data_IF_943465135641
#
_entry.id   IF_943465135641
#
_cell.length_a   1.000
_cell.length_b   1.000
_cell.length_c   1.000
_cell.angle_alpha   90.00
_cell.angle_beta   90.00
_cell.angle_gamma   90.00
#
_symmetry.space_group_name_H-M   'P 1'
#
loop_
_entity.id
_entity.type
_entity.pdbx_description
1 polymer ?
#
# COMPACT_ATOMS: atom_id res chain seq x y z
N UNK A 1 14.64 -7.37 -25.41
CA UNK A 1 13.86 -7.42 -23.72
C UNK A 1 12.29 -7.02 -24.01
N UNK A 2 11.18 -7.59 -24.19
CA UNK A 2 10.04 -7.54 -24.22
C UNK A 2 9.96 -7.09 -22.82
N UNK A 3 9.87 -5.57 -22.94
CA UNK A 3 9.04 -4.51 -21.72
C UNK A 3 7.88 -5.11 -21.34
N UNK A 4 7.25 -5.43 -20.13
CA UNK A 4 6.50 -6.05 -19.81
C UNK A 4 4.91 -5.07 -19.43
N UNK A 5 5.59 -3.73 -18.46
CA UNK A 5 4.74 -3.28 -18.30
C UNK A 5 4.48 -1.45 -19.02
N UNK A 6 4.68 -1.33 -20.28
CA UNK A 6 4.31 -0.34 -21.25
C UNK A 6 2.99 -0.76 -21.86
N UNK A 7 2.49 -2.23 -22.20
CA UNK A 7 1.75 -2.82 -22.86
C UNK A 7 0.79 -3.50 -21.27
N UNK A 8 1.09 -3.23 -20.52
CA UNK A 8 0.07 -4.37 -19.59
C UNK A 8 -1.17 -3.67 -19.24
N UNK A 9 -2.21 -4.60 -19.40
CA UNK A 9 -3.49 -3.97 -18.64
C UNK A 9 -3.83 -3.89 -17.50
N UNK A 10 -3.87 -3.13 -16.07
CA UNK A 10 -3.44 -2.44 -15.04
C UNK A 10 -5.35 -3.17 -14.55
N UNK A 11 -5.44 -4.09 -13.60
CA UNK A 11 -6.67 -3.75 -12.62
C UNK A 11 -7.15 -3.43 -11.64
N UNK A 12 -7.57 -2.39 -11.25
CA UNK A 12 -7.69 -1.71 -9.71
C UNK A 12 -8.77 -2.34 -9.04
N UNK A 13 -8.22 -3.69 -7.77
CA UNK A 13 -9.08 -4.22 -7.18
C UNK A 13 -9.58 -3.84 -6.04
N UNK A 14 -10.66 -3.84 -6.04
CA UNK A 14 -11.18 -3.33 -4.77
C UNK A 14 -11.42 -4.87 -3.92
N UNK A 15 -11.15 -5.66 -3.01
CA UNK A 15 -11.22 -6.76 -2.87
C UNK A 15 -12.19 -7.37 -1.90
N UNK A 16 -13.01 -5.96 -1.13
CA UNK A 16 -13.88 -5.93 -0.53
C UNK A 16 -15.31 -6.27 -1.20
N UNK A 17 -15.32 -5.89 -2.47
CA UNK A 17 -16.57 -5.25 -3.48
C UNK A 17 -16.26 -6.46 -4.51
N UNK A 18 -15.33 -7.22 -4.51
CA UNK A 18 -15.33 -8.27 -5.63
C UNK A 18 -15.66 -9.47 -6.20
N UNK A 19 -15.98 -9.72 -4.48
CA UNK A 19 -17.23 -10.52 -4.58
C UNK A 19 -17.60 -10.78 -3.13
N UNK A 20 -19.16 -11.26 -3.27
CA UNK A 20 -20.16 -11.32 -1.78
C UNK A 20 -18.89 -11.48 -0.55
N UNK A 21 -18.18 -12.84 -0.54
CA UNK A 21 -17.41 -12.87 0.62
C UNK A 21 -16.48 -11.70 0.82
N UNK A 22 -15.80 -10.61 0.31
CA UNK A 22 -15.36 -9.60 0.16
C UNK A 22 -13.52 -10.19 0.64
N UNK A 23 -13.09 -11.49 -0.11
CA UNK A 23 -11.87 -11.40 0.98
C UNK A 23 -10.99 -12.26 -0.31
N UNK A 24 -9.56 -12.01 0.35
CA UNK A 24 -8.45 -12.42 -1.46
C UNK A 24 -8.87 -13.88 -1.36
N UNK A 25 -8.74 -14.62 -0.74
CA UNK A 25 -9.31 -16.03 -1.14
C UNK A 25 -10.54 -16.24 -1.66
N UNK A 26 -11.35 -15.24 -2.24
CA UNK A 26 -12.82 -15.73 -2.88
C UNK A 26 -12.74 -14.92 -4.56
N UNK A 27 -11.15 -14.16 -4.23
CA UNK A 27 -11.06 -13.51 -5.39
C UNK A 27 -11.01 -14.42 -6.96
N UNK A 28 -11.30 -14.14 -8.21
CA UNK A 28 -11.57 -14.78 -9.09
C UNK A 28 -10.28 -14.75 -10.36
N UNK A 29 -9.37 -14.74 -9.60
CA UNK A 29 -7.90 -14.51 -10.91
C UNK A 29 -8.00 -14.99 -12.36
N UNK A 30 -8.69 -16.06 -12.74
CA UNK A 30 -8.74 -16.84 -13.50
C UNK A 30 -9.79 -16.17 -14.47
N UNK A 31 -10.51 -15.65 -13.90
CA UNK A 31 -11.34 -14.91 -14.60
C UNK A 31 -10.81 -13.24 -15.48
N UNK A 32 -9.81 -12.66 -14.50
CA UNK A 32 -9.48 -11.56 -14.90
C UNK A 32 -8.02 -11.85 -15.95
N UNK A 33 -7.95 -13.07 -15.63
CA UNK A 33 -7.01 -13.71 -16.99
C UNK A 33 -7.54 -13.76 -18.26
N UNK A 34 -8.35 -14.17 -18.15
CA UNK A 34 -9.28 -14.48 -19.34
C UNK A 34 -10.01 -13.03 -20.28
N UNK A 35 -10.31 -12.16 -19.21
CA UNK A 35 -10.48 -10.76 -19.65
C UNK A 35 -8.95 -9.79 -20.01
N UNK A 36 -7.95 -10.28 -20.32
CA UNK A 36 -6.78 -10.12 -20.76
C UNK A 36 -6.18 -8.86 -19.60
N UNK A 37 -6.93 -9.15 -18.39
CA UNK A 37 -6.12 -8.30 -17.42
C UNK A 37 -4.19 -9.31 -17.64
N UNK A 38 -3.05 -8.14 -17.14
CA UNK A 38 -2.01 -8.58 -17.17
C UNK A 38 -1.11 -8.24 -15.68
N UNK A 39 -1.97 -7.33 -15.16
CA UNK A 39 -1.34 -6.55 -13.41
C UNK A 39 -2.59 -6.50 -12.63
N UNK A 40 -2.56 -7.01 -11.64
CA UNK A 40 -3.91 -6.91 -10.41
C UNK A 40 -3.09 -5.47 -8.95
N UNK A 41 -3.77 -4.51 -9.55
CA UNK A 41 -3.19 -3.45 -8.39
C UNK A 41 -4.61 -3.38 -7.38
N UNK A 42 -4.06 -3.77 -6.44
CA UNK A 42 -4.73 -4.16 -5.40
C UNK A 42 -5.11 -2.88 -4.19
N UNK A 43 -6.14 -1.93 -4.09
CA UNK A 43 -6.07 -0.95 -2.99
C UNK A 43 -5.83 -1.52 -1.99
N UNK A 44 -5.50 -0.72 -0.85
CA UNK A 44 -5.05 -1.05 0.47
C UNK A 44 -5.36 -2.31 1.54
N UNK A 45 -4.25 -3.22 1.80
CA UNK A 45 -4.89 -4.39 1.87
C UNK A 45 -4.29 -4.17 3.60
N UNK A 46 -3.95 -3.20 4.14
CA UNK A 46 -3.54 -3.36 5.43
C UNK A 46 -4.74 -2.97 6.48
N UNK A 47 -4.32 -3.12 7.89
CA UNK A 47 -5.48 -3.07 8.68
C UNK A 47 -5.94 -1.44 9.24
N UNK A 48 -7.13 -1.33 9.23
CA UNK A 48 -7.47 0.25 8.66
C UNK A 48 -7.51 0.91 10.08
N UNK A 49 -7.52 2.22 10.79
CA UNK A 49 -7.26 2.72 12.07
C UNK A 49 -8.92 2.69 12.44
N UNK A 50 -9.00 2.52 13.80
CA UNK A 50 -10.30 2.95 14.28
C UNK A 50 -10.21 4.15 14.96
N UNK A 51 -9.50 5.39 15.63
CA UNK A 51 -9.41 6.59 15.78
C UNK A 51 -9.82 7.17 14.91
N UNK A 52 -10.93 7.56 14.78
CA UNK A 52 -11.71 8.94 14.13
C UNK A 52 -12.44 8.21 12.77
N UNK A 53 -12.45 6.52 12.76
CA UNK A 53 -12.75 6.09 11.51
C UNK A 53 -14.23 6.80 11.10
N UNK A 54 -14.44 6.76 9.68
CA UNK A 54 -15.20 7.59 8.87
C UNK A 54 -16.45 6.28 8.76
N UNK A 55 -17.45 6.66 8.54
CA UNK A 55 -18.22 4.96 8.29
C UNK A 55 -17.92 3.39 9.60
N UNK A 56 -18.61 3.05 8.72
CA UNK A 56 -18.40 1.28 9.54
C UNK A 56 -17.47 0.92 9.27
N UNK A 57 -16.92 0.83 8.46
CA UNK A 57 -16.03 -0.02 7.47
C UNK A 57 -14.46 0.72 7.51
N UNK A 58 -14.92 2.46 8.03
CA UNK A 58 -13.33 2.94 7.40
C UNK A 58 -13.04 3.25 6.25
N UNK A 59 -12.09 4.04 5.98
CA UNK A 59 -11.17 4.69 4.88
C UNK A 59 -9.89 3.04 4.54
N UNK A 60 -9.86 2.87 3.42
CA UNK A 60 -8.35 1.73 3.19
C UNK A 60 -7.34 2.75 3.48
N UNK A 61 -7.45 4.09 2.85
CA UNK A 61 -5.86 5.00 3.23
C UNK A 61 -5.97 5.38 4.30
N UNK A 62 -6.74 4.86 5.72
CA UNK A 62 -6.20 5.07 6.81
C UNK A 62 -5.70 4.02 7.43
N UNK A 63 -3.87 3.94 6.71
CA UNK A 63 -3.42 2.64 7.59
C UNK A 63 -2.71 2.80 9.13
N UNK A 64 -3.06 1.52 9.21
CA UNK A 64 -2.77 1.17 11.18
C UNK A 64 -1.68 0.68 11.14
N UNK A 65 -1.33 -0.41 9.99
CA UNK A 65 -0.17 -1.44 9.71
C UNK A 65 0.09 -1.54 8.94
N UNK A 66 1.19 -1.38 8.18
CA UNK A 66 2.23 -1.32 6.93
C UNK A 66 2.53 -2.59 6.63
N UNK A 67 2.76 -3.44 7.63
CA UNK A 67 3.09 -4.84 7.50
C UNK A 67 2.47 -5.84 7.76
N UNK A 68 1.16 -5.68 7.75
CA UNK A 68 -0.16 -6.57 8.30
C UNK A 68 -1.17 -6.50 6.78
N UNK A 69 -1.62 -8.07 6.37
CA UNK A 69 -2.97 -7.57 6.23
C UNK A 69 -4.25 -7.34 7.23
N UNK A 70 -5.56 -6.51 6.43
CA UNK A 70 -6.59 -6.58 7.23
C UNK A 70 -7.26 -7.53 7.08
N UNK A 71 -7.45 -8.04 8.79
CA UNK A 71 -8.12 -9.61 8.88
C UNK A 71 -9.87 -9.83 8.35
N UNK A 72 -10.16 -8.51 7.56
CA UNK A 72 -11.30 -8.42 7.15
C UNK A 72 -11.54 -9.06 5.15
N UNK A 73 -10.16 -9.14 5.01
CA UNK A 73 -10.02 -9.59 3.80
C UNK A 73 -9.12 -10.76 3.50
N UNK A 74 -8.67 -11.35 4.83
CA UNK A 74 -7.96 -12.59 4.82
C UNK A 74 -6.78 -12.24 5.80
N UNK A 75 -6.08 -13.23 5.85
CA UNK A 75 -4.65 -13.72 6.87
C UNK A 75 -3.72 -13.42 5.65
N UNK A 76 -2.04 -13.02 5.83
CA UNK A 76 -0.53 -13.26 5.49
C UNK A 76 -0.71 -14.71 3.93
N UNK A 77 -1.09 -15.20 4.91
CA UNK A 77 -1.19 -16.95 3.76
C UNK A 77 -2.06 -16.37 2.84
N UNK A 78 -3.08 -16.17 3.15
CA UNK A 78 -4.25 -15.67 1.94
C UNK A 78 -3.47 -14.83 1.14
N UNK A 79 -2.99 -13.63 1.37
CA UNK A 79 -2.64 -12.68 0.40
C UNK A 79 -1.19 -13.63 -0.27
N UNK A 80 -0.43 -14.67 0.28
CA UNK A 80 0.43 -15.18 0.07
C UNK A 80 0.02 -16.26 -1.77
N UNK A 81 -0.70 -16.73 -1.23
CA UNK A 81 -1.62 -17.70 -1.97
C UNK A 81 -2.57 -16.79 -3.17
N UNK A 82 -2.96 -15.45 -2.74
CA UNK A 82 -2.93 -14.46 -3.90
C UNK A 82 -2.04 -14.54 -5.06
N UNK A 83 -0.75 -13.74 -4.56
CA UNK A 83 0.52 -13.32 -5.51
C UNK A 83 0.68 -14.75 -6.11
N UNK A 84 0.68 -15.75 -5.06
CA UNK A 84 1.22 -16.83 -5.88
C UNK A 84 0.59 -17.81 -7.09
N UNK A 85 -0.40 -17.49 -6.94
CA UNK A 85 -1.73 -17.88 -8.50
C UNK A 85 -1.61 -16.73 -9.11
N UNK A 86 -2.10 -15.57 -8.97
CA UNK A 86 -1.97 -14.45 -10.22
C UNK A 86 -0.53 -14.44 -10.79
N UNK A 87 0.91 -15.20 -10.05
CA UNK A 87 2.00 -15.40 -10.76
C UNK A 87 1.99 -16.14 -11.56
N UNK A 88 1.40 -17.87 -10.99
CA UNK A 88 0.79 -18.92 -11.77
C UNK A 88 0.23 -18.47 -12.96
N UNK A 89 -0.57 -17.66 -13.19
CA UNK A 89 -1.70 -16.83 -14.24
C UNK A 89 -1.08 -16.23 -15.57
N UNK A 90 0.66 -15.93 -14.67
CA UNK A 90 1.61 -14.72 -15.38
C UNK A 90 0.91 -12.96 -15.62
N UNK A 91 -0.22 -13.06 -14.49
CA UNK A 91 -0.18 -11.76 -13.77
C UNK A 91 0.65 -11.57 -12.82
N UNK A 92 0.74 -10.02 -12.85
CA UNK A 92 1.43 -9.16 -11.78
C UNK A 92 0.46 -8.58 -10.52
N UNK A 93 1.39 -8.25 -9.25
CA UNK A 93 0.20 -7.98 -8.06
C UNK A 93 1.04 -6.50 -7.87
N UNK A 94 0.52 -5.90 -7.60
CA UNK A 94 0.63 -4.62 -7.19
C UNK A 94 -0.04 -3.96 -5.50
N UNK A 95 0.61 -2.97 -5.04
CA UNK A 95 -0.02 -2.93 -3.86
C UNK A 95 -0.18 -1.56 -3.89
N UNK A 96 -1.45 -0.55 -3.16
CA UNK A 96 -1.63 0.52 -3.26
C UNK A 96 -0.40 1.06 -1.81
N UNK A 97 -0.13 2.05 -2.32
CA UNK A 97 0.82 2.31 -0.83
C UNK A 97 0.52 4.02 -0.42
N UNK A 98 0.65 4.18 0.77
CA UNK A 98 -0.34 5.47 1.14
C UNK A 98 1.05 6.14 2.19
N UNK A 99 1.91 6.91 1.30
CA UNK A 99 3.34 7.30 2.01
C UNK A 99 3.15 8.67 2.78
N UNK A 100 1.81 9.69 2.37
CA UNK A 100 1.67 10.66 2.66
C UNK A 100 1.20 10.84 4.01
N UNK A 101 0.72 9.81 4.93
CA UNK A 101 0.04 10.13 6.79
C UNK A 101 -0.46 8.46 6.66
N UNK A 102 -0.60 7.95 7.67
CA UNK A 102 -1.28 6.99 8.30
C UNK A 102 -2.38 7.05 8.93
N UNK A 103 -3.33 5.91 9.56
CA UNK A 103 -3.76 6.42 10.66
C UNK A 103 -3.88 6.63 11.64
N UNK A 104 -4.99 7.53 12.69
CA UNK A 104 -4.37 8.46 14.13
C UNK A 104 -3.88 7.32 15.02
N UNK A 105 -4.15 6.19 15.16
CA UNK A 105 -4.00 5.00 16.03
C UNK A 105 -2.92 4.33 15.01
N UNK A 106 -2.16 4.32 14.31
CA UNK A 106 -1.39 3.85 13.62
C UNK A 106 -0.35 3.44 14.74
N UNK A 107 0.47 1.77 14.36
CA UNK A 107 1.56 1.60 15.23
C UNK A 107 2.79 2.54 14.82
N UNK A 108 2.77 3.18 14.06
CA UNK A 108 4.12 4.20 14.54
C UNK A 108 3.36 5.40 15.34
N UNK A 109 2.37 5.32 15.66
CA UNK A 109 1.72 6.64 16.70
C UNK A 109 2.33 6.25 18.09
N UNK A 110 2.54 4.87 18.43
CA UNK A 110 2.58 5.19 19.42
C UNK A 110 4.03 4.29 19.90
N UNK A 111 4.87 4.16 19.09
CA UNK A 111 5.90 3.32 18.83
C UNK A 111 6.85 3.90 18.11
N UNK A 112 6.83 4.58 18.09
CA UNK A 112 7.87 5.64 16.77
C UNK A 112 8.13 7.34 17.69
N UNK A 113 9.23 8.15 17.62
CA UNK A 113 9.35 9.18 17.99
C UNK A 113 8.11 10.10 17.44
N UNK A 114 7.92 11.56 18.66
CA UNK A 114 6.84 12.55 17.74
C UNK A 114 7.10 13.03 16.83
N UNK A 115 8.47 13.26 16.76
CA UNK A 115 9.21 13.77 14.95
C UNK A 115 8.69 13.57 13.86
N UNK A 116 8.09 12.03 13.98
CA UNK A 116 7.67 11.41 12.34
C UNK A 116 6.27 11.83 12.25
N UNK A 117 5.57 12.56 12.56
CA UNK A 117 4.56 13.38 12.39
C UNK A 117 4.91 14.63 12.47
N UNK A 118 4.25 15.29 11.43
CA UNK A 118 3.34 16.86 11.61
C UNK A 118 2.94 17.49 12.26
N UNK A 119 2.89 18.69 13.07
CA UNK A 119 2.30 18.79 14.42
C UNK A 119 1.45 19.84 14.05
N UNK A 120 0.04 19.86 14.53
CA UNK A 120 -0.65 21.31 14.69
C UNK A 120 -0.71 21.97 15.81
N UNK A 121 -1.55 23.23 15.83
CA UNK A 121 -0.69 24.08 16.88
C UNK A 121 -1.33 23.52 18.38
N UNK A 122 -1.62 22.55 18.53
CA UNK A 122 -1.76 21.92 19.71
C UNK A 122 -0.99 20.76 19.96
N UNK A 123 0.04 20.75 19.21
CA UNK A 123 1.06 20.08 19.62
C UNK A 123 0.57 18.20 18.60
N UNK A 124 -0.47 18.05 18.40
CA UNK A 124 -0.88 16.98 18.23
C UNK A 124 -0.87 16.48 16.32
N UNK A 125 -0.59 15.27 16.02
CA UNK A 125 -0.50 15.20 14.56
C UNK A 125 -1.25 15.93 14.19
N UNK A 126 -0.85 16.52 13.33
CA UNK A 126 -1.90 17.01 12.10
C UNK A 126 -2.65 16.12 11.28
N UNK A 127 -3.56 16.81 10.88
CA UNK A 127 -4.42 15.94 9.98
C UNK A 127 -4.70 16.81 8.59
N UNK A 128 -3.85 15.99 7.31
CA UNK A 128 -3.91 16.54 6.02
C UNK A 128 -5.56 16.96 5.89
N UNK A 129 -5.58 18.12 4.98
CA UNK A 129 -6.67 18.68 4.89
C UNK A 129 -8.12 18.01 5.69
N UNK A 130 -9.21 17.50 5.38
CA UNK A 130 -10.47 16.83 6.06
C UNK A 130 -10.67 15.49 6.62
N UNK A 131 -9.25 15.04 6.41
CA UNK A 131 -8.93 13.42 6.55
C UNK A 131 -8.81 13.57 7.62
N UNK A 132 -9.82 13.23 8.19
CA UNK A 132 -10.11 13.65 9.98
C UNK A 132 -9.77 11.96 10.65
N UNK A 133 -9.34 11.12 10.27
CA UNK A 133 -9.12 9.80 10.56
C UNK A 133 -7.67 9.37 10.28
N UNK A 134 -7.07 10.62 9.76
CA UNK A 134 -5.71 10.30 9.18
C UNK A 134 -4.36 10.91 10.38
N UNK A 135 -3.12 10.95 10.26
CA UNK A 135 -2.20 11.45 10.84
C UNK A 135 -1.32 11.56 9.55
N UNK A 136 -0.72 13.16 9.59
CA UNK A 136 0.35 13.77 8.58
C UNK A 136 1.74 12.96 9.04
N UNK A 137 2.59 12.08 7.91
CA UNK A 137 4.14 11.98 7.79
C UNK A 137 4.94 13.05 8.00
N UNK A 138 6.28 13.00 8.67
CA UNK A 138 7.08 14.52 8.30
C UNK A 138 8.08 13.95 8.09
N UNK A 139 8.14 14.21 6.45
CA UNK A 139 9.38 13.97 5.92
C UNK A 139 10.45 14.66 5.90
N UNK A 140 10.53 15.82 6.54
CA UNK A 140 11.77 16.48 7.44
C UNK A 140 12.30 15.15 8.38
N UNK A 141 12.21 14.31 8.66
CA UNK A 141 12.45 13.06 9.65
C UNK A 141 13.26 11.90 8.90
N UNK A 142 14.48 11.91 8.58
CA UNK A 142 14.99 11.15 7.85
C UNK A 142 14.73 9.02 8.16
N UNK A 143 14.25 9.23 9.01
CA UNK A 143 14.14 7.93 9.76
C UNK A 143 12.46 7.05 9.33
N UNK A 144 11.32 8.67 8.89
CA UNK A 144 10.05 8.08 8.41
C UNK A 144 10.61 7.47 7.04
N UNK A 145 11.57 8.15 6.14
CA UNK A 145 11.85 7.50 4.54
C UNK A 145 12.38 6.13 4.91
N UNK A 146 13.49 5.75 5.47
CA UNK A 146 13.74 4.66 6.30
C UNK A 146 12.60 3.34 6.80
N UNK A 147 11.97 3.99 7.27
CA UNK A 147 10.89 2.76 7.70
C UNK A 147 10.06 3.08 6.77
N UNK A 148 9.35 3.58 5.60
CA UNK A 148 8.75 3.56 4.71
C UNK A 148 8.91 2.59 3.76
N UNK A 149 10.51 3.06 3.51
CA UNK A 149 11.04 1.96 2.26
C UNK A 149 11.58 0.33 2.81
N UNK A 150 11.76 0.17 4.36
CA UNK A 150 12.07 -1.07 5.02
C UNK A 150 10.39 -1.36 5.07
N UNK A 151 9.34 -1.28 4.97
CA UNK A 151 8.06 -1.65 4.42
C UNK A 151 7.88 -2.00 3.46
N UNK A 152 7.98 -1.43 2.30
CA UNK A 152 7.99 -1.55 1.04
C UNK A 152 8.96 -2.31 0.64
N UNK A 153 10.17 -2.82 1.35
CA UNK A 153 11.33 -4.29 0.68
C UNK A 153 10.70 -5.27 1.17
N UNK A 154 9.36 -4.94 2.62
CA UNK A 154 9.24 -6.10 3.59
C UNK A 154 8.71 -7.09 2.25
N UNK A 155 7.49 -6.57 1.35
CA UNK A 155 6.37 -6.51 0.55
C UNK A 155 7.06 -7.52 -0.84
N UNK A 156 8.32 -7.18 -0.74
CA UNK A 156 9.07 -7.32 -2.50
C UNK A 156 9.76 -8.33 -1.82
N UNK A 157 10.10 -8.50 -0.28
CA UNK A 157 11.07 -9.57 0.05
C UNK A 157 10.50 -10.79 -0.01
N UNK A 158 9.58 -10.93 1.28
CA UNK A 158 9.00 -11.38 2.00
C UNK A 158 7.44 -11.95 1.27
N UNK A 159 6.84 -11.30 0.20
CA UNK A 159 6.03 -11.55 -0.35
C UNK A 159 5.22 -11.63 -1.56
N UNK A 160 6.62 -11.13 -2.72
CA UNK A 160 7.00 -11.19 -3.67
C UNK A 160 6.13 -10.30 -4.47
N UNK A 161 5.44 -9.38 -3.70
CA UNK A 161 4.85 -8.33 -4.70
C UNK A 161 5.66 -7.68 -6.18
N UNK A 162 4.87 -7.31 -6.97
CA UNK A 162 5.47 -7.02 -8.51
C UNK A 162 6.03 -5.26 -8.38
N UNK A 163 5.13 -4.78 -7.78
CA UNK A 163 5.88 -2.85 -7.02
C UNK A 163 4.24 -2.36 -6.71
N UNK A 164 4.05 -1.12 -6.84
CA UNK A 164 3.05 0.15 -6.11
C UNK A 164 2.75 0.89 -6.51
N UNK A 165 1.30 1.28 -6.17
CA UNK A 165 0.84 2.41 -6.61
C UNK A 165 0.61 2.95 -5.47
N UNK A 166 1.52 4.83 -6.08
CA UNK A 166 1.73 5.38 -4.94
C UNK A 166 0.97 6.42 -4.74
N UNK A 167 -0.26 6.23 -3.55
CA UNK A 167 -1.44 7.19 -3.20
C UNK A 167 -0.51 8.74 -3.28
N UNK A 168 -0.91 9.87 -3.35
CA UNK A 168 -0.95 11.49 -3.41
C UNK A 168 0.35 11.55 -3.64
N UNK A 169 1.37 10.79 -4.41
CA UNK A 169 2.75 10.90 -4.99
C UNK A 169 3.31 12.25 -4.47
N UNK A 170 2.76 13.16 -5.37
CA UNK A 170 2.77 14.75 -5.70
C UNK A 170 2.71 15.38 -4.10
N UNK A 171 2.15 14.46 -3.04
CA UNK A 171 2.62 15.26 -1.58
C UNK A 171 3.80 14.80 -0.86
N UNK A 172 4.48 13.81 -1.56
CA UNK A 172 5.72 13.29 -0.51
C UNK A 172 6.80 13.69 -1.52
N UNK A 173 8.17 14.00 -0.67
CA UNK A 173 9.25 15.01 -1.36
C UNK A 173 9.89 14.00 -2.45
N UNK A 174 9.90 14.42 -3.89
CA UNK A 174 10.15 13.59 -5.11
C UNK A 174 11.84 13.04 -4.59
N UNK A 175 12.48 13.55 -3.78
CA UNK A 175 14.16 12.87 -3.32
C UNK A 175 13.61 11.73 -2.48
N UNK A 176 12.28 10.99 -1.50
CA UNK A 176 12.13 10.38 -1.27
C UNK A 176 11.63 9.19 -2.25
N UNK A 177 10.82 9.21 -3.32
CA UNK A 177 10.40 8.09 -3.98
C UNK A 177 11.72 7.74 -5.26
N UNK A 178 12.54 9.14 -5.42
CA UNK A 178 14.25 8.70 -5.68
C UNK A 178 14.72 7.61 -5.56
N UNK A 179 15.25 8.09 -4.39
CA UNK A 179 15.78 7.59 -3.16
C UNK A 179 15.76 5.73 -3.07
N UNK A 180 14.18 5.53 -2.51
CA UNK A 180 13.72 4.74 -2.42
C UNK A 180 13.03 4.00 -3.33
N UNK A 181 13.11 4.30 -4.84
CA UNK A 181 13.07 3.48 -5.94
C UNK A 181 14.11 2.78 -6.51
N UNK A 182 15.64 3.60 -6.34
CA UNK A 182 16.76 3.29 -6.49
C UNK A 182 16.79 2.22 -5.57
N UNK A 183 16.85 2.28 -4.39
CA UNK A 183 16.68 0.99 -3.21
C UNK A 183 15.74 -0.21 -3.71
N UNK A 184 14.72 0.02 -3.79
CA UNK A 184 14.12 -1.45 -4.29
C UNK A 184 14.36 -2.24 -5.24
N UNK A 185 14.91 -1.17 -6.35
CA UNK A 185 15.18 -1.89 -7.63
C UNK A 185 16.46 -2.48 -7.54
N UNK A 186 17.51 -2.17 -6.36
CA UNK A 186 18.22 -3.25 -6.12
C UNK A 186 18.16 -4.87 -5.95
N UNK A 187 16.53 -4.82 -5.00
CA UNK A 187 15.88 -6.32 -4.91
C UNK A 187 14.96 -6.27 -5.53
N UNK A 188 14.50 -5.60 -6.79
CA UNK A 188 13.39 -6.07 -7.49
C UNK A 188 13.69 -5.68 -9.03
N UNK A 189 14.78 -6.03 -10.00
CA UNK A 189 15.06 -4.92 -10.65
C UNK A 189 14.27 -4.61 -11.39
N UNK A 190 12.90 -5.19 -11.96
CA UNK A 190 12.01 -4.89 -12.94
C UNK A 190 10.59 -4.46 -12.00
N UNK A 191 10.80 -3.99 -11.02
CA UNK A 191 10.07 -3.09 -9.96
C UNK A 191 9.21 -2.11 -10.82
N UNK A 192 8.09 -1.88 -10.75
CA UNK A 192 6.94 -0.80 -10.87
C UNK A 192 6.39 0.02 -10.17
N UNK A 193 6.65 1.18 -10.45
CA UNK A 193 6.03 2.25 -9.57
C UNK A 193 5.18 3.50 -10.35
N UNK A 194 4.24 3.26 -10.05
CA UNK A 194 3.09 4.00 -10.59
C UNK A 194 2.40 4.96 -9.68
N UNK A 195 2.72 6.33 -9.67
CA UNK A 195 2.53 7.66 -8.65
C UNK A 195 0.99 8.57 -9.43
N UNK A 196 0.14 7.84 -8.22
CA UNK A 196 -1.19 9.32 -8.51
C UNK A 196 -0.77 10.36 -8.23
N UNK A 197 -1.01 11.65 -9.40
CA UNK A 197 -0.81 12.81 -9.29
C UNK A 197 -1.85 13.67 -9.47
#
# INVERSE_FOLDING_TARGET
MNCFWPQAVLYEMNVRQLTPEGTLRAAKLPFLKDLGVDAVWLMPVYPIGEAGRKGSLGSYYSIRDYCAVNPELGTMADFDAFVAEAHRLGMRVLLDWVANHTARDARWIAGKPASWYERDAAGRPAVPWDWSDTAKLNYADRDVWRAQADAMEFWLTQHDVDGFRCDMAMLVPIEFWNETSLRLRRVKPDLFMLAEA
#
